data_IF_700158467766
#
_entry.id   IF_700158467766
#
_cell.length_a   1.000
_cell.length_b   1.000
_cell.length_c   1.000
_cell.angle_alpha   90.00
_cell.angle_beta   90.00
_cell.angle_gamma   90.00
#
_symmetry.space_group_name_H-M   'P 1'
#
loop_
_entity.id
_entity.type
_entity.pdbx_description
1 polymer ?
#
# COMPACT_ATOMS: atom_id res chain seq x y z
N UNK A 1 -0.02 -22.88 -6.05
CA UNK A 1 -0.14 -24.00 -4.65
C UNK A 1 -1.66 -24.28 -4.29
N UNK A 2 -2.60 -23.52 -5.01
CA UNK A 2 -3.73 -23.98 -5.07
C UNK A 2 -4.58 -24.08 -6.50
N UNK A 3 -4.70 -25.05 -7.05
CA UNK A 3 -4.66 -25.10 -8.22
C UNK A 3 -6.70 -24.53 -8.80
N UNK A 4 -6.94 -24.54 -7.84
CA UNK A 4 -8.59 -24.51 -8.07
C UNK A 4 -9.08 -22.82 -7.75
N UNK A 5 -7.91 -21.51 -7.43
CA UNK A 5 -7.84 -20.44 -7.09
C UNK A 5 -8.64 -19.56 -8.62
N UNK A 6 -9.49 -18.87 -8.76
CA UNK A 6 -9.91 -18.14 -9.84
C UNK A 6 -9.36 -17.20 -9.87
N UNK A 7 -8.50 -16.79 -10.62
CA UNK A 7 -7.62 -15.61 -10.88
C UNK A 7 -8.27 -14.70 -12.09
N UNK A 8 -8.80 -13.59 -11.89
CA UNK A 8 -8.98 -12.23 -12.72
C UNK A 8 -8.44 -11.62 -12.71
N UNK A 9 -7.69 -11.25 -13.99
CA UNK A 9 -6.15 -10.43 -14.53
C UNK A 9 -7.02 -9.28 -15.15
N UNK A 10 -6.91 -7.91 -14.36
CA UNK A 10 -7.41 -6.73 -15.27
C UNK A 10 -6.37 -6.36 -15.87
N UNK A 11 -6.15 -5.88 -17.32
CA UNK A 11 -4.96 -5.22 -17.27
C UNK A 11 -5.48 -3.62 -17.52
N UNK A 12 -5.15 -2.81 -16.63
CA UNK A 12 -6.00 -1.14 -16.57
C UNK A 12 -5.60 -0.49 -15.43
N UNK A 13 -5.24 1.21 -15.35
CA UNK A 13 -4.73 1.56 -14.48
C UNK A 13 -5.83 1.72 -13.82
N UNK A 14 -5.63 1.86 -12.61
CA UNK A 14 -6.45 2.32 -11.69
C UNK A 14 -6.42 3.60 -11.23
N UNK A 15 -7.42 4.88 -11.24
CA UNK A 15 -7.15 6.38 -11.44
C UNK A 15 -9.01 6.59 -10.39
N UNK A 16 -9.16 7.54 -10.71
CA UNK A 16 -10.41 8.06 -10.06
C UNK A 16 -11.80 7.87 -11.13
N UNK A 17 -11.20 7.60 -12.51
CA UNK A 17 -12.55 8.16 -13.09
C UNK A 17 -12.63 6.21 -13.10
N UNK A 18 -12.78 5.45 -12.76
CA UNK A 18 -12.67 3.82 -12.65
C UNK A 18 -13.09 3.13 -11.24
N UNK A 19 -13.06 3.96 -10.34
CA UNK A 19 -13.41 3.33 -9.15
C UNK A 19 -14.58 2.45 -8.72
N UNK A 20 -15.50 2.92 -9.40
CA UNK A 20 -16.93 1.98 -9.63
C UNK A 20 -16.53 0.65 -9.98
N UNK A 21 -15.79 0.42 -10.86
CA UNK A 21 -15.58 -0.93 -11.25
C UNK A 21 -14.84 -1.72 -9.88
N UNK A 22 -14.33 -1.08 -9.32
CA UNK A 22 -13.64 -1.74 -7.82
C UNK A 22 -15.08 -2.16 -6.84
N UNK A 23 -16.15 -1.54 -6.99
CA UNK A 23 -17.31 -2.10 -6.38
C UNK A 23 -17.51 -2.82 -6.66
N UNK A 24 -18.36 -3.39 -8.00
CA UNK A 24 -19.34 -4.08 -9.23
C UNK A 24 -17.73 -5.44 -8.98
N UNK A 25 -16.68 -5.56 -8.47
CA UNK A 25 -15.93 -6.65 -8.08
C UNK A 25 -16.58 -7.41 -6.59
N UNK A 26 -17.02 -6.48 -6.10
CA UNK A 26 -17.64 -7.28 -4.93
C UNK A 26 -16.36 -7.50 -3.68
N UNK A 27 -15.37 -7.59 -3.75
CA UNK A 27 -14.12 -7.56 -2.88
C UNK A 27 -14.75 -7.34 -1.30
N UNK A 28 -14.12 -8.65 -0.36
CA UNK A 28 -14.57 -8.76 0.84
C UNK A 28 -13.41 -8.12 1.25
N UNK A 29 -12.34 -7.54 0.75
CA UNK A 29 -10.73 -6.75 0.99
C UNK A 29 -9.91 -6.37 -0.05
N UNK A 30 -9.45 -5.45 -0.16
CA UNK A 30 -8.32 -4.82 -0.51
C UNK A 30 -7.23 -4.73 -0.66
N UNK A 31 -6.13 -5.27 -1.17
CA UNK A 31 -4.68 -4.57 -0.98
C UNK A 31 -4.31 -3.93 -1.92
N UNK A 32 -3.90 -2.59 -1.61
CA UNK A 32 -3.38 -1.37 -2.11
C UNK A 32 -1.88 -1.61 -2.82
N UNK A 33 -1.06 -2.12 -3.69
CA UNK A 33 0.51 -2.63 -3.44
C UNK A 33 1.05 -1.10 -4.47
N UNK A 34 0.49 -0.35 -4.93
CA UNK A 34 1.23 0.57 -5.95
C UNK A 34 1.67 1.90 -5.53
N UNK A 35 2.18 2.56 -6.27
CA UNK A 35 2.85 3.53 -5.27
C UNK A 35 3.35 5.35 -5.88
N UNK A 36 1.90 5.01 -6.75
CA UNK A 36 1.15 6.51 -7.62
C UNK A 36 -0.31 7.10 -6.45
N UNK A 37 0.42 8.47 -6.01
CA UNK A 37 -0.17 8.93 -4.99
C UNK A 37 -1.71 9.00 -5.02
N UNK A 38 -1.85 10.12 -6.35
CA UNK A 38 -3.57 10.72 -6.90
C UNK A 38 -4.19 9.08 -6.60
N UNK A 39 -3.87 8.31 -7.33
CA UNK A 39 -4.48 6.85 -7.29
C UNK A 39 -5.02 6.89 -6.27
N UNK A 40 -3.71 5.84 -5.36
CA UNK A 40 -3.66 5.44 -3.91
C UNK A 40 -5.01 6.43 -2.91
N UNK A 41 -4.70 7.50 -2.99
CA UNK A 41 -5.71 8.34 -2.50
C UNK A 41 -6.76 8.20 -2.19
N UNK A 42 -6.97 8.41 -4.05
CA UNK A 42 -8.73 8.06 -4.66
C UNK A 42 -9.07 7.08 -3.84
N UNK A 43 -8.04 5.82 -4.41
CA UNK A 43 -9.16 4.32 -4.16
C UNK A 43 -9.19 4.55 -2.52
N UNK A 44 -8.37 4.93 -2.08
CA UNK A 44 -8.42 4.73 0.20
C UNK A 44 -9.45 5.63 0.23
N UNK A 45 -10.08 6.64 -0.81
CA UNK A 45 -11.16 7.93 -0.05
C UNK A 45 -12.59 6.54 -0.19
N UNK A 46 -12.51 6.73 -1.62
CA UNK A 46 -13.32 5.46 -2.25
C UNK A 46 -13.86 4.16 -0.83
N UNK A 47 -12.90 3.72 -0.92
CA UNK A 47 -12.81 2.31 -0.04
C UNK A 47 -13.87 3.03 0.99
N UNK A 48 -12.87 3.65 1.81
CA UNK A 48 -13.92 4.57 3.26
C UNK A 48 -15.26 4.80 3.21
N UNK A 49 -15.42 5.79 1.77
CA UNK A 49 -16.86 5.66 1.45
C UNK A 49 -17.56 5.28 1.31
N UNK A 50 -17.68 3.84 1.10
CA UNK A 50 -18.63 2.68 0.32
C UNK A 50 -18.28 1.41 1.49
N UNK A 51 -17.65 1.79 2.35
CA UNK A 51 -17.35 0.60 4.12
C UNK A 51 -16.37 -0.46 3.06
N UNK A 52 -15.73 -0.44 2.31
CA UNK A 52 -14.71 -1.37 1.36
C UNK A 52 -13.46 -1.37 2.60
N UNK A 53 -13.07 -2.74 3.21
CA UNK A 53 -11.82 -3.13 3.80
C UNK A 53 -11.03 -2.83 2.72
N UNK A 54 -9.64 -2.29 3.56
CA UNK A 54 -8.53 -1.38 2.55
C UNK A 54 -7.60 -1.72 3.43
N UNK A 55 -6.30 -2.13 3.27
CA UNK A 55 -5.20 -1.74 3.09
C UNK A 55 -3.73 -1.83 1.92
N UNK A 56 -3.35 -0.71 2.65
CA UNK A 56 -2.36 -0.15 1.89
C UNK A 56 -0.62 -0.46 1.97
N UNK A 57 0.25 -0.44 1.17
CA UNK A 57 1.84 -0.52 1.42
C UNK A 57 2.08 1.00 1.40
N UNK A 58 2.78 1.41 2.03
CA UNK A 58 3.97 2.43 2.13
C UNK A 58 5.07 1.79 1.47
N UNK A 59 5.96 2.87 0.92
CA UNK A 59 7.04 2.79 0.26
C UNK A 59 7.95 1.87 0.87
N UNK A 60 8.50 0.58 0.23
CA UNK A 60 9.69 -0.58 0.67
C UNK A 60 10.74 -0.26 -0.09
N UNK A 61 10.95 0.64 -0.99
CA UNK A 61 12.17 0.79 -1.33
C UNK A 61 13.29 1.33 -0.41
N UNK A 62 14.59 1.16 -1.38
CA UNK A 62 15.54 1.89 -0.45
C UNK A 62 16.03 0.87 0.58
N UNK A 63 15.58 0.13 0.92
CA UNK A 63 16.01 -0.79 2.48
C UNK A 63 16.97 -2.22 2.10
N UNK A 64 18.09 -2.61 2.13
CA UNK A 64 18.67 -4.00 2.30
C UNK A 64 17.62 -4.82 3.33
N UNK A 65 17.43 -4.06 5.09
CA UNK A 65 16.75 -4.97 5.42
C UNK A 65 15.38 -5.02 5.78
N UNK A 66 14.76 -6.66 6.15
CA UNK A 66 13.70 -6.61 6.36
C UNK A 66 13.12 -5.99 7.54
N UNK A 67 14.07 -6.20 8.31
CA UNK A 67 13.85 -5.36 9.91
C UNK A 67 12.83 -4.18 9.85
N UNK A 68 12.15 -4.19 10.77
CA UNK A 68 11.13 -2.88 11.07
C UNK A 68 9.64 -2.16 10.42
N UNK A 69 9.45 -4.02 9.56
CA UNK A 69 7.82 -3.48 8.78
C UNK A 69 7.41 -4.26 9.92
N UNK A 70 5.82 -3.40 9.96
CA UNK A 70 5.11 -3.79 10.65
C UNK A 70 3.60 -2.95 10.20
N UNK A 71 2.49 -3.63 10.50
CA UNK A 71 1.23 -3.12 10.17
C UNK A 71 0.39 -1.95 10.96
N UNK A 72 0.22 -0.56 10.75
CA UNK A 72 -0.62 -0.01 11.76
C UNK A 72 -1.06 1.04 11.26
N UNK A 73 -1.94 1.85 11.87
CA UNK A 73 -2.61 3.12 11.59
C UNK A 73 -1.52 4.06 10.44
N UNK A 74 -1.89 4.76 10.03
CA UNK A 74 -0.86 5.66 8.53
C UNK A 74 -0.51 7.01 9.56
N UNK A 75 -0.98 7.45 11.12
CA UNK A 75 -0.88 8.13 11.54
C UNK A 75 1.04 7.60 12.73
N UNK A 76 1.04 6.67 12.94
CA UNK A 76 1.92 5.81 13.03
C UNK A 76 3.72 6.21 12.17
N UNK A 77 3.41 6.26 10.94
CA UNK A 77 4.43 6.52 9.99
C UNK A 77 4.63 7.99 10.25
N UNK A 78 4.60 8.21 10.66
CA UNK A 78 5.63 9.62 11.51
C UNK A 78 7.59 9.57 11.49
N UNK A 79 8.14 10.17 11.07
CA UNK A 79 9.34 9.96 11.67
C UNK A 79 10.23 9.07 10.61
N UNK A 80 9.60 7.54 9.74
CA UNK A 80 10.19 6.30 9.68
C UNK A 80 11.10 6.92 7.98
N UNK A 81 10.63 8.44 7.76
CA UNK A 81 11.61 8.73 6.91
C UNK A 81 11.25 8.56 5.19
N UNK A 82 10.18 7.91 4.89
CA UNK A 82 9.30 7.50 3.56
C UNK A 82 8.76 8.44 3.25
N UNK A 83 8.87 9.18 2.13
CA UNK A 83 8.40 10.49 1.37
C UNK A 83 7.01 10.18 1.18
N UNK A 84 6.32 8.66 0.60
CA UNK A 84 5.50 8.58 0.26
C UNK A 84 4.29 8.52 1.43
N UNK A 85 4.85 7.46 2.72
CA UNK A 85 4.48 7.93 3.93
C UNK A 85 4.08 9.03 4.26
N UNK A 86 4.86 9.99 3.87
CA UNK A 86 4.66 11.87 4.80
C UNK A 86 3.40 12.24 3.87
N UNK A 87 3.52 12.32 2.39
CA UNK A 87 2.73 12.53 1.44
C UNK A 87 1.04 11.81 1.91
N UNK A 88 1.19 10.70 1.69
CA UNK A 88 -0.04 9.99 2.51
C UNK A 88 -0.88 10.50 3.74
N UNK A 89 0.30 9.98 4.86
CA UNK A 89 -0.57 10.60 5.86
C UNK A 89 -1.31 12.09 5.90
N UNK A 90 -0.17 13.13 5.31
CA UNK A 90 -0.67 14.39 5.00
C UNK A 90 -2.40 14.87 4.23
N UNK A 91 -2.01 14.30 3.25
CA UNK A 91 -3.51 14.12 2.16
C UNK A 91 -4.48 13.43 2.27
N UNK A 92 -4.21 12.37 3.50
CA UNK A 92 -5.70 11.63 4.31
C UNK A 92 -5.97 12.61 5.60
N UNK A 93 -5.33 12.90 6.18
CA UNK A 93 -5.79 13.88 7.22
C UNK A 93 -6.36 14.94 6.91
N UNK A 94 -5.95 15.38 5.75
CA UNK A 94 -7.29 16.51 4.92
C UNK A 94 -8.62 16.18 5.02
N UNK A 95 -8.37 14.90 4.29
CA UNK A 95 -9.90 14.49 3.93
C UNK A 95 -10.39 13.46 4.98
N UNK A 96 -10.29 13.89 6.59
CA UNK A 96 -10.32 13.40 7.89
C UNK A 96 -10.47 12.10 7.71
N UNK A 97 -9.30 11.00 7.16
CA UNK A 97 -8.63 9.65 7.29
C UNK A 97 -7.77 9.89 8.04
N UNK A 98 -7.93 9.43 9.01
CA UNK A 98 -6.37 9.26 10.36
C UNK A 98 -5.94 7.86 11.02
N UNK A 99 -7.27 6.81 10.39
CA UNK A 99 -7.01 5.61 11.21
C UNK A 99 -6.97 4.61 9.95
N UNK A 100 -6.52 5.08 8.72
CA UNK A 100 -6.38 4.19 7.69
C UNK A 100 -5.28 3.32 8.04
N UNK A 101 -5.38 1.64 7.62
CA UNK A 101 -4.44 0.41 7.84
C UNK A 101 -3.25 0.68 7.37
N UNK A 102 -2.06 0.85 7.41
CA UNK A 102 -0.90 0.64 6.43
C UNK A 102 -0.28 -0.61 6.47
N UNK A 103 0.97 -1.35 5.74
CA UNK A 103 2.12 -1.82 5.92
C UNK A 103 3.22 -0.31 5.63
N UNK A 104 3.89 -0.12 6.68
CA UNK A 104 5.36 0.83 6.44
C UNK A 104 6.75 0.22 7.03
N UNK A 105 7.59 1.02 7.20
CA UNK A 105 8.66 0.70 7.79
C UNK A 105 9.29 1.33 8.85
N UNK A 106 9.09 0.99 10.37
CA UNK A 106 9.54 1.94 10.85
C UNK A 106 10.65 2.54 11.24
N UNK A 107 11.68 2.14 10.28
CA UNK A 107 13.01 2.60 10.00
C UNK A 107 13.25 3.59 8.44
N UNK A 108 14.12 4.65 8.65
CA UNK A 108 14.01 5.37 7.26
C UNK A 108 14.76 4.84 6.80
N UNK A 109 14.88 4.51 4.84
CA UNK A 109 15.47 3.94 4.11
C UNK A 109 16.81 4.44 4.45
N UNK A 110 17.38 2.81 3.42
CA UNK A 110 18.86 3.01 3.96
C UNK A 110 19.52 3.60 3.01
N UNK A 111 19.09 2.91 1.29
CA UNK A 111 19.71 4.19 0.63
C UNK A 111 18.84 5.60 0.16
N UNK A 112 20.51 5.93 -0.59
CA UNK A 112 19.60 7.31 -1.32
C UNK A 112 19.13 7.22 -2.37
N UNK A 113 17.79 7.64 -2.29
CA UNK A 113 17.15 8.07 -3.99
C UNK A 113 18.13 8.21 -4.88
N UNK A 114 18.55 7.65 -6.16
CA UNK A 114 18.95 7.92 -7.61
C UNK A 114 17.93 8.55 -8.34
N UNK A 115 18.35 9.29 -8.95
CA UNK A 115 16.96 9.67 -10.35
C UNK A 115 17.63 8.94 -11.30
N UNK A 116 16.42 8.32 -12.07
CA UNK A 116 16.82 7.61 -13.25
C UNK A 116 17.34 8.57 -14.59
N UNK A 117 17.77 7.81 -15.64
CA UNK A 117 17.61 8.68 -16.84
C UNK A 117 16.50 9.53 -17.39
N UNK A 118 15.41 9.74 -16.58
CA UNK A 118 14.16 10.04 -16.86
C UNK A 118 13.85 11.51 -15.91
N UNK A 119 14.73 11.53 -15.00
CA UNK A 119 14.79 12.31 -13.61
C UNK A 119 13.67 11.89 -12.82
N UNK A 120 13.13 10.67 -12.46
CA UNK A 120 12.58 10.06 -11.38
C UNK A 120 13.14 9.41 -10.80
N UNK A 121 12.89 9.42 -9.63
CA UNK A 121 13.47 9.04 -8.38
C UNK A 121 13.12 7.99 -8.27
N UNK A 122 13.95 6.96 -8.79
CA UNK A 122 13.58 5.75 -8.46
C UNK A 122 14.82 4.54 -7.27
N UNK A 123 14.79 4.74 -5.80
CA UNK A 123 15.40 3.75 -4.80
C UNK A 123 15.58 2.53 -5.40
N UNK A 124 16.90 2.04 -4.94
CA UNK A 124 17.33 0.91 -5.38
C UNK A 124 16.54 0.17 -4.87
N UNK A 125 16.48 -1.52 -5.15
CA UNK A 125 15.42 -2.11 -4.65
C UNK A 125 16.02 -3.50 -3.93
N UNK A 126 16.10 -4.41 -2.99
CA UNK A 126 16.56 -5.82 -2.95
C UNK A 126 15.40 -6.40 -2.91
N UNK A 127 15.86 -7.68 -3.48
CA UNK A 127 14.39 -8.73 -3.57
C UNK A 127 13.55 -9.02 -2.42
N UNK A 128 14.53 -8.57 -0.98
CA UNK A 128 13.47 -9.42 0.34
C UNK A 128 12.73 -8.23 0.64
N UNK A 129 12.87 -6.62 0.91
CA UNK A 129 11.93 -6.07 1.48
C UNK A 129 11.00 -5.81 0.88
N UNK A 130 10.19 -5.72 -0.72
CA UNK A 130 9.39 -5.66 -1.14
C UNK A 130 8.53 -7.27 -1.21
N UNK A 131 9.28 -7.77 -1.16
CA UNK A 131 8.70 -9.74 -0.92
C UNK A 131 7.98 -10.07 0.21
N UNK A 132 8.71 -9.83 1.80
CA UNK A 132 8.15 -9.82 2.22
C UNK A 132 7.39 -8.61 3.18
N UNK A 133 7.24 -7.46 2.73
CA UNK A 133 5.81 -6.77 2.95
C UNK A 133 5.02 -7.11 1.83
N UNK A 134 5.11 -7.47 0.89
CA UNK A 134 3.99 -8.39 0.16
C UNK A 134 3.58 -9.78 0.79
N UNK A 135 4.24 -10.60 1.60
CA UNK A 135 3.83 -11.52 2.35
C UNK A 135 2.85 -11.41 3.53
N UNK A 136 3.63 -10.08 4.39
CA UNK A 136 3.17 -9.70 5.38
C UNK A 136 1.37 -9.36 5.45
N UNK A 137 1.18 -8.26 3.95
CA UNK A 137 -0.11 -7.95 3.78
C UNK A 137 -0.86 -8.87 3.34
N UNK A 138 -0.60 -10.32 2.89
CA UNK A 138 -0.85 -11.59 2.50
C UNK A 138 -1.37 -11.77 4.02
N UNK A 139 -0.92 -11.92 4.51
CA UNK A 139 -1.08 -12.66 5.67
C UNK A 139 -2.08 -11.98 6.78
N UNK A 140 -1.88 -10.59 6.86
CA UNK A 140 -2.68 -9.94 7.34
C UNK A 140 -4.14 -9.98 6.94
N UNK A 141 -4.01 -9.91 5.57
CA UNK A 141 -5.65 -9.90 5.46
C UNK A 141 -6.14 -11.51 5.57
N UNK A 142 -5.65 -12.80 5.51
CA UNK A 142 -5.79 -14.32 6.10
C UNK A 142 -6.24 -14.04 7.11
N UNK A 143 -5.74 -13.34 8.14
CA UNK A 143 -5.75 -13.54 9.19
C UNK A 143 -7.15 -12.70 9.83
N UNK A 144 -7.83 -11.87 9.15
CA UNK A 144 -8.82 -11.14 8.96
C UNK A 144 -10.45 -12.13 8.61
N UNK A 145 -9.89 -13.10 8.24
CA UNK A 145 -10.93 -13.93 7.33
C UNK A 145 -10.80 -15.51 8.65
N UNK A 146 -9.88 -15.52 9.07
CA UNK A 146 -9.70 -16.53 10.00
C UNK A 146 -10.21 -16.47 11.81
N UNK A 147 -10.68 -15.14 11.93
CA UNK A 147 -11.20 -15.09 13.39
C UNK A 147 -12.79 -14.97 12.99
N UNK A 148 -13.32 -15.01 11.71
CA UNK A 148 -15.05 -15.35 11.69
C UNK A 148 -15.24 -16.53 11.74
#
# INVERSE_FOLDING_TARGET
>A
INPNITVNAYNMFVDRDNLDFIKELGADYIIDAFDTVKAKLSLIEFCHKNNIKIISAMGTGGRFSVDGFTIDRIDKTAGNGCGLSRVMRTELRKRGITDHICLFNKYPPESKTTKDGNGRHAPGSTPFAPNIAGIMLAQYVCEQFAEE
#
